data_IF_969298733850
#
_entry.id   IF_969298733850
#
_cell.length_a   1.000
_cell.length_b   1.000
_cell.length_c   1.000
_cell.angle_alpha   90.00
_cell.angle_beta   90.00
_cell.angle_gamma   90.00
#
_symmetry.space_group_name_H-M   'P 1'
#
loop_
_entity.id
_entity.type
_entity.pdbx_description
1 polymer ?
#
# COMPACT_ATOMS: atom_id res chain seq x y z
N UNK A 1 -20.01 -1.72 -10.86
CA UNK A 1 -19.49 -0.91 -11.16
C UNK A 1 -18.39 -1.46 -12.07
N UNK A 2 -17.66 -0.96 -13.11
CA UNK A 2 -16.59 -1.91 -14.09
C UNK A 2 -15.33 -1.58 -13.55
N UNK A 3 -14.51 -2.95 -13.87
CA UNK A 3 -13.23 -2.79 -13.40
C UNK A 3 -12.43 -3.23 -14.30
N UNK A 4 -11.24 -2.95 -14.01
CA UNK A 4 -10.13 -3.44 -15.00
C UNK A 4 -8.68 -4.14 -14.13
N UNK A 5 -8.48 -5.36 -14.63
CA UNK A 5 -7.64 -6.10 -13.93
C UNK A 5 -6.86 -6.27 -14.92
N UNK A 6 -5.58 -6.46 -13.96
CA UNK A 6 -4.40 -7.80 -14.99
C UNK A 6 -3.40 -7.78 -13.93
N UNK A 7 -3.26 -9.31 -14.21
CA UNK A 7 -2.14 -9.96 -13.56
C UNK A 7 -0.90 -11.22 -14.47
N UNK A 8 0.18 -11.10 -13.41
CA UNK A 8 1.75 -11.50 -14.18
C UNK A 8 1.11 -12.62 -13.23
N UNK A 9 0.90 -13.90 -13.59
CA UNK A 9 1.29 -15.68 -12.77
C UNK A 9 2.24 -16.14 -13.50
N UNK A 10 3.16 -16.97 -12.55
CA UNK A 10 3.94 -17.50 -12.55
C UNK A 10 5.78 -17.10 -12.94
N UNK A 11 5.69 -15.59 -12.25
CA UNK A 11 7.05 -15.16 -12.57
C UNK A 11 7.65 -14.24 -11.19
N UNK A 12 8.63 -14.26 -10.54
CA UNK A 12 9.02 -13.84 -9.04
C UNK A 12 9.96 -12.40 -9.94
N UNK A 13 9.64 -12.60 -11.45
CA UNK A 13 10.88 -10.94 -11.79
C UNK A 13 9.95 -9.77 -11.22
N UNK A 14 10.76 -8.81 -10.41
CA UNK A 14 10.01 -7.65 -10.57
C UNK A 14 10.15 -6.88 -11.35
N UNK A 15 10.00 -7.09 -12.45
CA UNK A 15 10.29 -6.36 -13.81
C UNK A 15 8.64 -6.65 -14.32
N UNK A 16 7.91 -7.70 -13.92
CA UNK A 16 6.55 -7.50 -13.64
C UNK A 16 5.91 -6.82 -13.26
N UNK A 17 6.28 -6.26 -11.83
CA UNK A 17 5.94 -5.50 -10.91
C UNK A 17 5.71 -4.15 -11.72
N UNK A 18 6.70 -3.58 -11.91
CA UNK A 18 7.13 -2.21 -12.54
C UNK A 18 6.05 -2.04 -13.84
N UNK A 19 6.13 -3.37 -14.58
CA UNK A 19 5.67 -2.98 -16.09
C UNK A 19 3.88 -3.11 -15.82
N UNK A 20 3.19 -3.42 -14.32
CA UNK A 20 1.82 -3.14 -14.02
C UNK A 20 1.97 -1.84 -13.96
N UNK A 21 2.51 -1.15 -13.50
CA UNK A 21 2.87 0.52 -12.69
C UNK A 21 2.66 1.19 -14.41
N UNK A 22 3.60 1.41 -15.07
CA UNK A 22 3.67 1.55 -16.34
C UNK A 22 1.96 1.54 -17.11
N UNK A 23 1.60 -0.21 -16.95
CA UNK A 23 0.27 -0.29 -17.51
C UNK A 23 -1.02 0.78 -16.58
N UNK A 24 -0.51 0.37 -15.81
CA UNK A 24 -1.72 1.70 -14.87
C UNK A 24 -1.43 3.27 -15.69
N UNK A 25 -0.17 4.04 -15.59
CA UNK A 25 -0.37 4.94 -15.96
C UNK A 25 -0.59 5.07 -18.05
N UNK A 26 -0.32 4.16 -18.27
CA UNK A 26 -0.83 4.17 -19.61
C UNK A 26 -3.13 3.92 -19.97
N UNK A 27 -3.46 3.17 -19.15
CA UNK A 27 -4.53 2.97 -19.20
C UNK A 27 -5.77 4.29 -18.71
N UNK A 28 -4.73 4.89 -17.13
CA UNK A 28 -5.76 6.28 -16.91
C UNK A 28 -5.16 7.33 -17.98
N UNK A 29 -4.19 7.43 -18.49
CA UNK A 29 -3.90 8.27 -19.40
C UNK A 29 -4.81 8.18 -21.29
N UNK A 30 -5.35 7.19 -21.39
CA UNK A 30 -6.02 6.60 -22.19
C UNK A 30 -7.57 6.98 -21.65
N UNK A 31 -7.96 6.93 -20.66
CA UNK A 31 -8.96 7.13 -19.97
C UNK A 31 -9.10 8.72 -20.07
N UNK A 32 -8.69 9.31 -19.91
CA UNK A 32 -8.56 10.77 -20.35
C UNK A 32 -7.69 11.65 -19.03
N UNK A 33 -6.95 11.00 -18.23
CA UNK A 33 -6.00 11.63 -16.98
C UNK A 33 -5.05 12.03 -17.41
N UNK A 34 -4.35 13.03 -17.07
CA UNK A 34 -2.69 13.43 -17.59
C UNK A 34 -1.83 13.16 -16.66
N UNK A 35 -0.95 12.97 -16.59
CA UNK A 35 0.03 13.02 -16.09
C UNK A 35 0.26 13.45 -14.19
N UNK A 36 -0.33 14.69 -14.63
CA UNK A 36 -0.09 15.82 -13.30
C UNK A 36 -1.26 15.45 -12.36
N UNK A 37 -2.46 14.41 -13.04
CA UNK A 37 -3.59 14.78 -11.92
C UNK A 37 -3.95 13.52 -11.44
N UNK A 38 -2.93 12.41 -11.57
CA UNK A 38 -2.81 11.28 -10.55
C UNK A 38 -0.70 10.77 -10.41
N UNK A 39 -1.09 10.19 -9.14
CA UNK A 39 0.40 9.56 -8.90
C UNK A 39 0.11 7.69 -8.27
N UNK A 40 1.53 7.05 -8.95
CA UNK A 40 1.09 5.97 -8.50
C UNK A 40 2.14 5.96 -7.27
N UNK A 41 1.57 5.50 -6.14
CA UNK A 41 2.83 5.27 -5.00
C UNK A 41 3.12 3.90 -4.87
N UNK A 42 4.26 3.61 -4.52
CA UNK A 42 4.65 2.61 -4.44
C UNK A 42 5.24 2.41 -2.91
N UNK A 43 5.04 0.83 -2.15
CA UNK A 43 5.58 0.65 -1.01
C UNK A 43 5.96 -0.69 -1.12
N UNK A 44 6.49 -1.27 -0.38
CA UNK A 44 6.39 -2.97 -0.14
C UNK A 44 6.56 -3.71 1.20
N UNK A 45 5.50 -4.74 1.29
CA UNK A 45 5.39 -5.46 2.59
C UNK A 45 6.72 -5.73 3.43
N UNK A 46 7.65 -5.98 2.86
CA UNK A 46 9.06 -6.06 2.99
C UNK A 46 9.46 -4.94 4.32
N UNK A 47 8.77 -3.76 4.17
CA UNK A 47 9.09 -2.59 5.28
C UNK A 47 8.15 -2.80 6.23
N UNK A 48 7.15 -3.37 6.54
CA UNK A 48 6.68 -3.82 7.47
C UNK A 48 7.01 -5.24 8.09
N UNK A 49 7.60 -6.04 7.33
CA UNK A 49 8.09 -7.18 7.78
C UNK A 49 9.75 -6.69 8.88
N UNK A 50 10.13 -5.99 8.09
CA UNK A 50 11.51 -5.42 8.86
C UNK A 50 11.01 -4.43 9.99
N UNK A 51 10.10 -3.78 9.86
CA UNK A 51 10.08 -2.80 11.15
C UNK A 51 9.26 -3.62 12.08
N UNK A 52 8.48 -4.88 11.64
CA UNK A 52 7.96 -5.61 13.50
C UNK A 52 9.20 -5.88 13.76
N UNK A 53 10.52 -6.93 13.04
CA UNK A 53 11.43 -7.55 13.48
C UNK A 53 12.02 -6.35 14.50
N UNK A 54 12.86 -5.12 13.95
CA UNK A 54 12.87 -4.09 14.65
C UNK A 54 12.60 -3.82 15.90
N UNK A 55 11.23 -3.93 16.09
CA UNK A 55 10.58 -3.71 17.20
C UNK A 55 9.95 -5.18 18.04
N UNK A 56 10.48 -5.94 17.85
CA UNK A 56 10.25 -7.16 18.17
C UNK A 56 9.02 -7.86 18.50
N UNK A 57 8.05 -7.11 17.65
CA UNK A 57 6.87 -7.88 17.38
C UNK A 57 6.64 -9.55 16.73
N UNK A 58 6.64 -10.69 17.32
CA UNK A 58 6.60 -12.22 16.91
C UNK A 58 5.10 -12.45 16.50
N UNK A 59 4.31 -12.05 17.77
CA UNK A 59 2.98 -12.14 17.60
C UNK A 59 2.14 -11.98 16.88
N UNK A 60 1.46 -12.91 15.84
CA UNK A 60 0.43 -12.52 14.64
C UNK A 60 -0.77 -11.71 14.74
N UNK A 61 -1.64 -11.78 16.26
CA UNK A 61 -2.50 -11.28 16.28
C UNK A 61 -2.15 -9.85 16.40
N UNK A 62 -1.19 -9.01 17.33
CA UNK A 62 -0.66 -7.70 17.66
C UNK A 62 -0.02 -7.44 16.40
N UNK A 63 0.68 -8.02 15.46
CA UNK A 63 1.49 -7.81 13.90
C UNK A 63 -0.29 -7.22 13.09
N UNK A 64 -1.25 -8.09 13.09
CA UNK A 64 -2.46 -7.70 12.54
C UNK A 64 -3.26 -6.46 12.82
N UNK A 65 -2.93 -6.15 14.70
CA UNK A 65 -3.71 -5.56 15.08
C UNK A 65 -2.97 -3.79 14.70
N UNK A 66 -1.42 -4.00 14.41
CA UNK A 66 -0.91 -3.03 14.42
C UNK A 66 -1.32 -2.69 12.62
N UNK A 67 -1.02 -3.17 11.87
CA UNK A 67 -0.64 -3.43 10.49
C UNK A 67 -2.59 -2.88 10.33
N UNK A 68 -3.51 -3.21 10.57
CA UNK A 68 -5.11 -2.13 10.61
C UNK A 68 -5.30 -1.02 11.53
N UNK A 69 -4.33 -0.68 12.23
CA UNK A 69 -3.93 0.40 13.46
C UNK A 69 -3.69 1.38 11.40
N UNK A 70 -2.73 1.12 11.17
CA UNK A 70 -1.52 1.73 10.21
C UNK A 70 -2.51 1.77 8.83
N UNK A 71 -3.18 0.86 8.28
CA UNK A 71 -4.06 1.24 7.29
C UNK A 71 -4.91 2.43 7.32
N UNK A 72 -5.35 2.90 8.62
CA UNK A 72 -5.92 3.48 8.71
C UNK A 72 -5.76 5.29 8.65
N UNK A 73 -4.18 5.41 8.55
CA UNK A 73 -3.31 6.06 8.52
C UNK A 73 -4.07 7.71 7.62
N UNK A 74 -4.42 7.76 6.64
CA UNK A 74 -5.52 8.65 5.44
C UNK A 74 -6.45 9.27 6.35
N UNK A 75 -7.13 7.78 7.01
CA UNK A 75 -8.43 8.62 7.50
C UNK A 75 -8.49 8.86 9.51
N UNK A 76 -7.48 8.86 10.15
CA UNK A 76 -7.23 9.24 11.44
C UNK A 76 -6.09 9.80 11.33
N UNK A 77 -5.44 10.17 10.57
CA UNK A 77 -4.40 10.92 10.82
C UNK A 77 -3.38 10.01 12.03
N UNK A 78 -1.99 10.45 11.42
CA UNK A 78 -0.84 9.84 12.89
C UNK A 78 -1.58 9.71 14.16
N UNK A 79 -2.21 10.65 14.99
CA UNK A 79 -2.52 10.98 16.39
C UNK A 79 -3.95 9.67 16.60
N UNK A 80 -4.77 9.46 15.49
CA UNK A 80 -5.68 8.26 15.81
C UNK A 80 -4.62 7.01 15.89
N UNK A 81 -3.90 6.71 14.58
CA UNK A 81 -2.82 5.40 14.29
C UNK A 81 -2.09 5.37 15.64
N UNK A 82 -1.16 6.39 16.39
CA UNK A 82 -0.57 6.47 17.67
C UNK A 82 -1.34 5.63 18.30
N UNK A 83 -2.65 6.25 19.23
CA UNK A 83 -3.52 5.32 19.87
C UNK A 83 -3.82 4.00 19.32
N UNK A 84 -3.83 3.59 18.17
CA UNK A 84 -4.65 2.21 17.96
C UNK A 84 -2.99 1.49 18.03
N UNK A 85 -2.21 2.04 17.72
CA UNK A 85 -0.74 1.22 17.88
C UNK A 85 -0.29 0.86 19.54
N UNK A 86 -0.80 1.69 20.19
CA UNK A 86 -0.67 1.77 21.86
C UNK A 86 -2.15 1.04 22.72
N UNK A 87 -2.73 1.77 23.45
CA UNK A 87 -3.49 1.36 24.37
C UNK A 87 -4.65 0.75 23.05
N UNK A 88 -5.13 1.77 22.75
CA UNK A 88 -6.54 1.67 21.46
C UNK A 88 -6.73 3.11 21.51
N UNK A 89 -8.28 3.06 21.08
CA UNK A 89 -8.76 4.64 20.61
C UNK A 89 -10.20 4.40 21.06
N UNK A 90 -11.07 5.56 21.74
CA UNK A 90 -12.43 5.70 21.91
C UNK A 90 -12.97 6.61 20.24
N UNK A 91 -13.58 6.20 19.74
CA UNK A 91 -13.89 6.70 18.43
C UNK A 91 -15.21 7.63 19.20
N UNK A 92 -15.82 9.05 17.93
CA UNK A 92 -16.89 9.99 18.35
C UNK A 92 -18.12 8.93 19.05
N UNK A 93 -18.49 8.01 18.95
CA UNK A 93 -19.82 7.60 19.22
C UNK A 93 -19.36 6.89 20.49
N UNK A 94 -18.05 6.40 21.11
CA UNK A 94 -18.03 6.45 22.53
C UNK A 94 -17.59 4.98 22.37
N UNK A 95 -17.15 4.10 21.32
CA UNK A 95 -16.82 2.49 21.06
C UNK A 95 -15.52 2.49 21.48
N UNK A 96 -15.10 1.75 21.97
CA UNK A 96 -13.24 1.37 22.22
C UNK A 96 -13.08 0.69 21.52
N UNK A 97 -11.57 0.80 20.27
CA UNK A 97 -11.27 -0.19 19.56
C UNK A 97 -9.53 -0.57 20.82
N UNK A 98 -9.58 -1.69 20.44
CA UNK A 98 -8.48 -2.18 21.53
C UNK A 98 -7.31 -1.65 20.57
N UNK A 99 -5.99 -1.25 20.69
CA UNK A 99 -5.00 -1.39 20.36
C UNK A 99 -3.59 -2.68 20.02
N UNK A 100 -2.45 -2.10 19.71
CA UNK A 100 -1.48 -3.35 19.35
C UNK A 100 -1.03 -3.46 20.65
N UNK A 101 -1.10 -2.75 21.81
CA UNK A 101 -0.41 -2.50 23.34
C UNK A 101 1.37 -2.26 22.89
N UNK A 102 1.69 -1.59 21.57
CA UNK A 102 2.96 -1.41 21.47
C UNK A 102 3.51 -0.44 22.41
N UNK A 103 4.61 -0.45 22.84
CA UNK A 103 5.37 0.59 23.59
C UNK A 103 5.59 1.79 23.31
N UNK A 104 6.20 2.93 23.59
CA UNK A 104 6.42 4.23 23.25
C UNK A 104 7.48 4.29 22.44
N UNK A 105 8.62 3.35 22.77
CA UNK A 105 10.20 3.59 21.73
C UNK A 105 9.65 2.71 20.44
N UNK A 106 8.47 1.52 20.48
CA UNK A 106 8.22 1.02 19.22
C UNK A 106 7.31 1.59 18.40
N UNK A 107 6.61 2.49 18.57
CA UNK A 107 5.49 3.67 17.97
C UNK A 107 6.90 4.78 17.37
N UNK A 108 7.51 5.26 18.05
CA UNK A 108 8.50 6.16 17.91
C UNK A 108 9.15 5.92 16.34
N UNK A 109 9.31 4.33 16.66
CA UNK A 109 10.08 3.51 15.69
C UNK A 109 9.46 2.98 14.23
N UNK A 110 8.02 2.81 14.48
CA UNK A 110 7.39 3.38 13.28
C UNK A 110 6.62 4.33 12.85
N UNK A 111 6.91 5.25 13.48
CA UNK A 111 6.84 7.01 12.89
C UNK A 111 8.19 7.30 12.35
N UNK A 112 9.21 7.04 12.46
CA UNK A 112 10.58 6.99 11.72
C UNK A 112 10.18 6.74 10.74
N UNK A 113 9.76 5.14 10.32
CA UNK A 113 10.01 4.89 9.39
C UNK A 113 9.13 4.70 8.39
N UNK A 114 7.61 5.07 8.78
CA UNK A 114 6.81 5.71 7.77
C UNK A 114 7.24 6.91 7.40
N UNK A 115 7.78 8.22 7.67
CA UNK A 115 8.59 9.22 7.64
C UNK A 115 10.00 9.08 6.60
N UNK A 116 10.34 7.96 6.02
CA UNK A 116 11.42 7.76 5.02
C UNK A 116 10.50 8.12 3.84
N UNK A 117 11.68 8.63 3.30
CA UNK A 117 11.40 9.60 1.75
C UNK A 117 12.12 8.52 0.43
N UNK A 118 12.86 7.47 1.17
CA UNK A 118 13.63 6.76 0.10
C UNK A 118 13.36 5.52 0.65
N UNK A 119 13.23 4.08 -0.61
CA UNK A 119 13.35 2.85 0.14
C UNK A 119 14.46 2.49 0.46
N UNK A 120 14.55 1.55 0.96
CA UNK A 120 15.90 0.74 1.58
C UNK A 120 15.90 -0.76 1.32
N UNK A 121 14.70 -1.07 0.79
CA UNK A 121 14.56 -2.69 0.55
C UNK A 121 14.90 -3.10 -0.78
N UNK A 122 15.31 -4.30 -1.05
CA UNK A 122 15.71 -4.67 -2.33
C UNK A 122 15.32 -4.56 -3.53
N UNK A 123 14.27 -4.97 -3.60
CA UNK A 123 12.55 -5.28 -4.30
C UNK A 123 12.44 -3.66 -4.74
N UNK A 124 12.39 -2.77 -4.04
CA UNK A 124 11.84 -1.42 -4.35
C UNK A 124 12.86 -0.85 -5.03
N UNK A 125 14.45 -1.06 -4.37
CA UNK A 125 15.53 -0.32 -5.34
C UNK A 125 15.42 -0.75 -7.03
N UNK A 126 15.70 -2.00 -6.96
CA UNK A 126 15.52 -2.89 -8.28
C UNK A 126 14.16 -2.64 -9.20
N UNK A 127 13.28 -1.97 -8.73
CA UNK A 127 11.99 -1.32 -9.41
C UNK A 127 11.88 0.26 -10.25
N UNK A 128 12.59 0.54 -8.73
CA UNK A 128 13.17 2.28 -9.48
C UNK A 128 14.28 2.08 -10.62
N UNK A 129 15.30 1.27 -10.19
CA UNK A 129 15.89 0.95 -11.42
C UNK A 129 15.43 0.30 -12.39
N UNK A 130 14.29 -0.21 -12.90
CA UNK A 130 13.27 -0.40 -13.95
C UNK A 130 12.61 0.55 -14.81
N UNK A 131 12.18 1.66 -13.92
CA UNK A 131 11.71 2.23 -14.04
C UNK A 131 12.29 3.68 -14.66
N UNK A 132 13.57 3.70 -13.82
CA UNK A 132 14.53 4.93 -14.98
C UNK A 132 14.96 4.54 -15.99
N UNK A 133 15.56 2.88 -16.10
CA UNK A 133 15.33 2.62 -17.65
C UNK A 133 14.23 2.57 -18.31
N UNK A 134 13.07 2.84 -18.16
CA UNK A 134 11.98 3.01 -18.78
C UNK A 134 11.50 4.71 -18.79
N UNK A 135 11.78 5.55 -18.76
CA UNK A 135 11.79 6.85 -18.72
C UNK A 135 10.18 6.85 -17.44
N UNK A 136 10.31 5.97 -16.96
CA UNK A 136 8.84 6.13 -16.06
C UNK A 136 8.89 6.85 -15.12
N UNK A 137 8.46 8.26 -14.76
CA UNK A 137 8.53 9.09 -13.78
C UNK A 137 6.94 9.30 -12.69
N UNK A 138 6.03 9.21 -13.42
CA UNK A 138 4.87 9.31 -12.38
C UNK A 138 4.49 8.06 -11.06
N UNK A 139 5.16 8.26 -10.18
CA UNK A 139 5.95 7.39 -9.65
C UNK A 139 6.19 8.15 -8.34
N UNK A 140 5.44 7.51 -6.84
CA UNK A 140 6.73 8.15 -5.72
C UNK A 140 6.21 7.22 -4.96
N UNK A 141 7.36 6.92 -3.58
CA UNK A 141 7.47 5.98 -2.59
C UNK A 141 7.20 6.53 -1.82
N UNK A 142 6.11 5.86 -0.90
CA UNK A 142 5.08 6.31 -0.17
C UNK A 142 4.70 4.83 1.12
N UNK A 143 5.91 4.72 2.12
CA UNK A 143 5.74 3.48 3.13
C UNK A 143 4.70 3.96 4.19
N UNK A 144 3.69 4.39 3.95
CA UNK A 144 2.06 4.10 4.46
C UNK A 144 1.57 3.49 3.79
N UNK A 145 1.47 3.12 2.59
CA UNK A 145 0.97 2.03 2.36
C UNK A 145 0.79 0.86 2.44
N UNK A 146 -0.02 0.24 3.18
CA UNK A 146 -0.36 -0.64 3.62
C UNK A 146 -1.46 -1.68 3.91
N UNK A 147 -1.75 -2.05 2.47
CA UNK A 147 -2.59 -2.49 1.75
C UNK A 147 -2.44 -3.94 1.55
N UNK A 148 -3.55 -4.35 1.46
CA UNK A 148 -3.89 -6.20 1.23
C UNK A 148 -2.99 -7.00 2.25
N UNK A 149 -3.27 -6.49 3.96
CA UNK A 149 -2.74 -6.98 4.89
C UNK A 149 -2.23 -8.77 4.95
N UNK A 150 -3.03 -9.56 4.08
CA UNK A 150 -2.90 -10.92 4.70
C UNK A 150 -2.19 -11.22 3.32
N UNK A 151 -2.57 -11.16 2.37
CA UNK A 151 -1.68 -11.78 0.94
C UNK A 151 -0.80 -11.02 0.00
N UNK A 152 -0.56 -9.86 0.49
CA UNK A 152 0.57 -9.07 -0.07
C UNK A 152 1.89 -9.42 0.22
N UNK A 153 2.99 -10.05 -0.74
CA UNK A 153 4.10 -10.71 -0.15
C UNK A 153 5.38 -9.60 -0.58
N UNK A 154 5.27 -8.40 -0.89
CA UNK A 154 6.37 -7.71 -1.88
C UNK A 154 5.50 -6.26 -2.13
N UNK A 155 6.36 -5.62 -3.51
CA UNK A 155 5.72 -4.55 -3.58
C UNK A 155 4.51 -4.57 -4.01
N UNK A 156 3.53 -3.25 -3.35
CA UNK A 156 2.11 -3.01 -3.51
C UNK A 156 2.13 -1.27 -4.14
N UNK A 157 0.90 -1.02 -4.68
CA UNK A 157 0.85 0.24 -5.97
C UNK A 157 -0.57 0.52 -5.22
N UNK A 158 -0.24 1.79 -5.51
CA UNK A 158 -1.59 2.78 -4.93
C UNK A 158 -1.85 3.68 -5.60
N UNK A 159 -2.91 4.19 -6.53
CA UNK A 159 -3.16 4.77 -7.21
C UNK A 159 -4.65 6.36 -6.44
N UNK A 160 -3.27 7.17 -6.47
CA UNK A 160 -4.23 8.51 -5.74
C UNK A 160 -4.25 9.46 -6.93
N UNK A 161 -5.61 10.74 -6.82
CA UNK A 161 -5.78 11.44 -7.57
C UNK A 161 -5.06 12.40 -7.20
N UNK A 162 -4.47 13.59 -7.76
CA UNK A 162 -4.16 14.89 -7.23
C UNK A 162 -5.15 16.10 -6.82
N UNK A 163 -6.54 15.82 -7.71
CA UNK A 163 -7.36 16.68 -7.49
C UNK A 163 -8.67 16.57 -6.79
N UNK A 164 -9.18 17.41 -6.68
CA UNK A 164 -10.36 16.93 -5.63
C UNK A 164 -11.89 16.43 -6.50
N UNK A 165 -12.53 15.37 -6.08
CA UNK A 165 -13.36 14.96 -6.97
C UNK A 165 -15.06 15.85 -5.78
N UNK A 166 -15.70 16.38 -7.18
CA UNK A 166 -16.54 16.94 -6.46
C UNK A 166 -18.39 16.29 -6.67
N UNK A 167 -19.20 15.89 -6.02
CA UNK A 167 -20.53 15.13 -6.09
C UNK A 167 -21.70 16.53 -6.90
N UNK A 168 -22.43 15.91 -7.46
CA UNK A 168 -23.54 16.80 -8.19
C UNK A 168 -24.04 17.85 -6.62
N UNK A 169 -23.48 17.91 -5.94
CA UNK A 169 -24.35 19.51 -5.13
C UNK A 169 -22.70 20.23 -4.88
N UNK A 170 -21.59 19.48 -5.43
CA UNK A 170 -20.30 20.53 -5.33
C UNK A 170 -19.96 20.45 -4.48
N UNK A 171 -19.87 19.47 -3.70
CA UNK A 171 -19.13 19.09 -2.19
C UNK A 171 -17.90 18.37 -2.67
N UNK A 172 -16.98 18.60 -1.93
CA UNK A 172 -15.53 17.76 -2.15
C UNK A 172 -15.84 16.16 -1.56
N UNK A 173 -15.68 15.10 -2.55
CA UNK A 173 -15.67 13.87 -1.82
C UNK A 173 -14.47 13.14 -1.66
N UNK A 174 -14.14 13.10 -0.59
CA UNK A 174 -12.74 12.03 -0.03
C UNK A 174 -12.82 10.67 -0.88
N UNK A 175 -12.57 10.98 -2.14
CA UNK A 175 -11.97 9.71 -2.87
C UNK A 175 -10.55 9.16 -2.43
N UNK A 176 -10.56 7.99 -1.79
CA UNK A 176 -9.86 7.13 -1.54
C UNK A 176 -8.70 6.69 -2.93
N UNK A 177 -8.45 5.59 -3.23
CA UNK A 177 -7.70 4.83 -4.41
C UNK A 177 -8.36 4.33 -5.66
N UNK A 178 -7.94 5.01 -6.59
CA UNK A 178 -8.99 4.62 -7.68
C UNK A 178 -8.54 3.65 -8.30
N UNK A 179 -7.17 2.68 -8.34
CA UNK A 179 -6.58 1.55 -8.19
C UNK A 179 -5.26 1.25 -7.31
N UNK A 180 -5.14 0.06 -7.58
CA UNK A 180 -4.05 -0.71 -6.59
C UNK A 180 -3.89 -1.84 -7.36
N UNK A 181 -2.75 -2.62 -7.05
CA UNK A 181 -2.62 -4.20 -6.60
C UNK A 181 -1.00 -4.07 -5.86
N UNK A 182 -0.46 -4.77 -6.19
CA UNK A 182 1.00 -5.71 -5.78
C UNK A 182 1.06 -6.94 -5.85
N UNK A 183 2.29 -7.46 -5.58
CA UNK A 183 2.70 -8.82 -5.23
C UNK A 183 2.28 -9.78 -4.26
N UNK A 184 1.77 -11.36 -4.91
CA UNK A 184 0.79 -12.39 -3.91
C UNK A 184 1.27 -13.52 -4.57
N UNK A 185 2.58 -13.72 -3.91
CA UNK A 185 3.24 -15.12 -4.12
C UNK A 185 2.87 -16.02 -3.35
N UNK A 186 2.14 -16.21 -2.71
CA UNK A 186 1.50 -17.62 -1.86
C UNK A 186 -0.40 -17.78 -2.25
N UNK A 187 -0.85 -16.51 -2.70
CA UNK A 187 -2.26 -16.57 -2.83
C UNK A 187 -2.62 -18.01 -3.59
N UNK A 188 -1.94 -17.88 -5.06
CA UNK A 188 -1.96 -18.81 -5.83
C UNK A 188 -2.32 -20.47 -5.50
N UNK A 189 -1.35 -20.69 -4.24
CA UNK A 189 -1.15 -21.50 -3.42
C UNK A 189 -2.37 -22.39 -2.68
N UNK A 190 -3.05 -21.35 -2.16
CA UNK A 190 -4.24 -21.93 -1.67
C UNK A 190 -5.17 -22.25 -2.24
N UNK A 191 -5.48 -21.95 -3.45
CA UNK A 191 -6.74 -22.94 -4.69
C UNK A 191 -5.83 -24.35 -4.99
N UNK A 192 -4.09 -24.53 -4.83
CA UNK A 192 -3.97 -25.41 -5.81
C UNK A 192 -2.70 -26.18 -5.52
N UNK A 193 -1.83 -26.66 -5.31
CA UNK A 193 -0.36 -27.44 -4.86
C UNK A 193 0.53 -26.52 -6.05
N UNK A 194 0.45 -25.42 -6.56
CA UNK A 194 1.56 -24.69 -7.50
C UNK A 194 1.69 -23.58 -6.63
N UNK A 195 3.63 -23.84 -6.70
CA UNK A 195 3.75 -22.33 -6.29
C UNK A 195 4.13 -21.51 -7.67
N UNK A 196 3.35 -20.82 -8.06
CA UNK A 196 2.96 -19.76 -8.62
C UNK A 196 2.77 -18.43 -8.16
N UNK A 197 4.34 -17.69 -8.24
CA UNK A 197 4.18 -16.01 -7.62
C UNK A 197 3.90 -15.43 -8.68
N UNK A 198 2.79 -14.67 -8.06
CA UNK A 198 1.95 -13.37 -9.09
C UNK A 198 2.43 -12.16 -8.33
N UNK A 199 2.13 -10.83 -9.79
CA UNK A 199 1.81 -9.90 -9.23
C UNK A 199 0.36 -9.55 -9.76
N UNK A 200 -0.38 -8.14 -9.57
CA UNK A 200 -1.33 -7.86 -10.66
C UNK A 200 -1.53 -6.29 -9.59
N UNK A 201 -2.85 -5.94 -10.93
CA UNK A 201 -3.22 -4.62 -10.86
C UNK A 201 -5.30 -4.99 -10.66
N UNK A 202 -5.71 -3.75 -10.04
CA UNK A 202 -7.44 -3.40 -10.47
C UNK A 202 -7.57 -1.85 -10.25
N UNK A 203 -7.99 -1.37 -11.52
CA UNK A 203 -8.32 0.22 -11.41
C UNK A 203 -10.19 0.04 -11.21
N UNK A 204 -10.89 0.99 -10.88
CA UNK A 204 -11.81 0.94 -10.72
C UNK A 204 -12.06 2.40 -11.90
N UNK A 205 -13.30 1.65 -12.61
CA UNK A 205 -14.10 2.91 -14.05
C UNK A 205 -15.31 3.23 -14.01
#
# INVERSE_FOLDING_TARGET
FLQFDADFVGTKSLQADAELCVLISEILEKCGLSKEEYIIKISSRKITEELFKKINIDNNEQRLTALRALDKIDRLGWNGVKQLLGEGRKDKSGDFTKGANLNLSSIETVEKELNKKSPDTDDLLEIFKIFKDYGFSNFEFDPSIIRGLEYYTGPIFEVSLKFDVKNNKGQVIQFGSIGGGGRYDNLVNNFGNYDAPATGISIGL
#
